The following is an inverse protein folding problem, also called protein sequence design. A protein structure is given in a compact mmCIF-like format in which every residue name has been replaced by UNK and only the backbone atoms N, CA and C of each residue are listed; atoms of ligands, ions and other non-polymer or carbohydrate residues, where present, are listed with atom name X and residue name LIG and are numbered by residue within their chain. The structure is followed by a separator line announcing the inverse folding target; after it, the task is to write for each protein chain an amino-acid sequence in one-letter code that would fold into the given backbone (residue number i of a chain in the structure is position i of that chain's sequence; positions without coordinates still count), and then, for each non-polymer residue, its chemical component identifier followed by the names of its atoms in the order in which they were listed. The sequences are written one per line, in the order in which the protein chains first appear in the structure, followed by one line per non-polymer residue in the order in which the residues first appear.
data_IF_816037979871
#
_entry.id   IF_816037979871
#
_cell.length_a   1.000
_cell.length_b   1.000
_cell.length_c   1.000
_cell.angle_alpha   90.00
_cell.angle_beta   90.00
_cell.angle_gamma   90.00
#
_symmetry.space_group_name_H-M   'P 1'
#
loop_
_entity.id
_entity.type
_entity.pdbx_description
1 polymer ?
#
# COMPACT_ATOMS: atom_id res chain seq x y z
N UNK A 1 -13.51 -22.38 -36.96
CA UNK A 1 -13.18 -20.61 -37.71
C UNK A 1 -12.47 -20.40 -36.05
N UNK A 2 -11.12 -19.81 -36.67
CA UNK A 2 -10.25 -19.45 -35.31
C UNK A 2 -10.12 -17.55 -34.53
N UNK A 3 -11.04 -17.34 -33.48
CA UNK A 3 -11.42 -16.35 -32.69
C UNK A 3 -10.22 -15.98 -31.66
N UNK A 4 -9.42 -14.06 -31.76
CA UNK A 4 -8.91 -13.97 -30.70
C UNK A 4 -9.65 -13.04 -29.90
N UNK A 5 -9.36 -13.63 -28.57
CA UNK A 5 -10.30 -12.42 -27.48
C UNK A 5 -9.11 -12.15 -26.71
N UNK A 6 -9.13 -10.99 -26.39
CA UNK A 6 -8.32 -10.17 -25.60
C UNK A 6 -9.15 -9.63 -24.19
N UNK A 7 -8.98 -10.17 -23.07
CA UNK A 7 -9.61 -9.34 -21.68
C UNK A 7 -8.51 -9.02 -20.87
N UNK A 8 -8.63 -7.48 -20.71
CA UNK A 8 -8.23 -6.95 -19.60
C UNK A 8 -8.75 -6.70 -18.57
N UNK A 9 -8.46 -7.32 -17.23
CA UNK A 9 -8.86 -7.53 -15.59
C UNK A 9 -8.46 -6.30 -14.99
N UNK A 10 -9.11 -6.27 -13.65
CA UNK A 10 -8.91 -5.25 -12.53
C UNK A 10 -7.30 -5.27 -11.87
N UNK A 11 -6.76 -4.16 -11.76
CA UNK A 11 -5.78 -4.55 -11.03
C UNK A 11 -5.54 -5.48 -9.38
N UNK A 12 -5.09 -6.71 -9.29
CA UNK A 12 -4.51 -7.06 -8.29
C UNK A 12 -3.92 -6.52 -7.15
N UNK A 13 -4.89 -6.08 -6.01
CA UNK A 13 -3.97 -5.45 -4.70
C UNK A 13 -3.68 -7.05 -4.03
N UNK A 14 -2.39 -7.21 -3.74
CA UNK A 14 -1.50 -7.95 -2.42
C UNK A 14 -1.94 -7.31 -1.19
N UNK A 15 -3.44 -7.43 -1.02
CA UNK A 15 -3.35 -7.24 0.30
C UNK A 15 -3.62 -8.44 1.14
N UNK A 16 -2.62 -8.71 1.55
CA UNK A 16 -3.10 -10.55 2.08
C UNK A 16 -3.88 -9.71 3.36
N UNK A 17 -5.07 -10.54 3.79
CA UNK A 17 -5.75 -10.41 5.19
C UNK A 17 -4.26 -12.18 6.08
N UNK A 18 -3.71 -11.54 6.58
CA UNK A 18 -2.27 -12.43 7.64
C UNK A 18 -3.15 -11.80 9.13
N UNK A 19 -4.70 -12.35 8.70
CA UNK A 19 -4.98 -12.49 10.06
C UNK A 19 -5.07 -14.08 10.71
N UNK A 20 -4.14 -14.36 11.39
CA UNK A 20 -3.49 -15.94 11.81
C UNK A 20 -2.48 -15.89 12.34
N UNK A 21 -1.80 -15.35 13.16
CA UNK A 21 -0.96 -15.74 14.24
C UNK A 21 -0.94 -14.70 15.19
N UNK A 22 -1.31 -14.49 16.32
CA UNK A 22 -1.32 -13.50 17.35
C UNK A 22 0.01 -14.24 17.61
N UNK A 23 1.61 -14.32 17.32
CA UNK A 23 2.74 -14.08 17.30
C UNK A 23 2.98 -12.68 17.94
N UNK A 24 3.05 -12.62 19.11
CA UNK A 24 2.89 -11.28 19.63
C UNK A 24 4.20 -10.17 19.27
N UNK A 25 3.85 -9.24 18.06
CA UNK A 25 5.13 -8.35 17.76
C UNK A 25 6.12 -8.54 18.59
N UNK A 26 7.57 -8.68 18.36
CA UNK A 26 8.14 -8.32 19.37
C UNK A 26 7.95 -7.07 20.22
N UNK A 27 7.62 -6.31 21.39
CA UNK A 27 7.31 -5.06 22.25
C UNK A 27 8.03 -4.29 21.62
N UNK A 28 7.24 -3.97 20.35
CA UNK A 28 7.73 -2.42 19.43
C UNK A 28 7.40 -1.61 20.23
N UNK A 29 7.88 -0.79 21.72
CA UNK A 29 7.84 0.62 21.83
C UNK A 29 8.18 1.38 20.69
N UNK A 30 6.27 1.55 20.45
CA UNK A 30 5.97 2.45 19.39
C UNK A 30 6.67 3.85 19.69
N UNK A 31 7.68 3.96 18.58
CA UNK A 31 8.31 5.14 18.40
C UNK A 31 7.82 6.38 18.74
N UNK A 32 7.29 7.17 19.66
CA UNK A 32 6.76 8.42 20.17
C UNK A 32 7.22 9.47 18.60
N UNK A 33 7.96 9.29 17.77
CA UNK A 33 8.12 9.76 16.48
C UNK A 33 7.15 9.29 15.82
N UNK A 34 6.96 8.25 15.26
CA UNK A 34 6.19 7.69 14.31
C UNK A 34 6.98 7.45 13.02
N UNK A 35 6.88 8.34 11.65
CA UNK A 35 7.39 7.59 10.80
C UNK A 35 9.36 7.99 11.12
N UNK A 36 9.76 8.65 12.13
CA UNK A 36 10.76 8.68 12.30
C UNK A 36 12.03 7.35 13.30
N UNK A 37 11.47 6.43 13.23
CA UNK A 37 12.08 5.30 13.83
C UNK A 37 12.75 5.01 14.28
N UNK A 38 14.25 6.05 13.62
CA UNK A 38 15.63 5.92 13.85
C UNK A 38 15.85 6.97 15.42
N UNK A 39 14.88 7.59 15.37
CA UNK A 39 14.71 8.73 17.00
C UNK A 39 13.85 8.11 17.95
N UNK A 40 14.61 7.27 18.85
CA UNK A 40 13.66 6.86 20.47
C UNK A 40 14.59 6.95 21.60
N UNK A 41 13.54 6.77 22.34
CA UNK A 41 14.64 6.55 23.88
C UNK A 41 14.76 5.51 23.99
N UNK A 42 16.12 5.14 24.65
CA UNK A 42 16.97 3.65 24.66
C UNK A 42 16.98 3.97 25.77
N UNK A 43 16.44 2.62 27.09
CA UNK A 43 16.53 2.40 28.27
C UNK A 43 18.36 2.03 28.51
N UNK A 44 18.72 2.93 29.69
CA UNK A 44 20.06 2.72 30.00
C UNK A 44 20.51 1.20 30.61
N UNK A 45 21.66 1.10 29.95
CA UNK A 45 21.72 -0.60 30.52
C UNK A 45 23.03 -0.46 30.71
N UNK A 46 23.78 0.57 31.19
CA UNK A 46 25.72 0.89 31.70
C UNK A 46 26.12 1.13 30.94
N UNK A 47 26.04 1.25 29.46
CA UNK A 47 27.15 1.91 28.55
C UNK A 47 25.90 2.55 27.58
N UNK A 48 27.11 3.91 26.80
CA UNK A 48 26.69 4.89 26.15
C UNK A 48 26.23 4.40 24.76
N UNK A 49 24.74 4.24 24.54
CA UNK A 49 24.36 3.87 23.01
C UNK A 49 25.24 4.93 21.84
N UNK A 50 24.95 3.89 20.52
CA UNK A 50 25.70 4.21 19.49
C UNK A 50 24.43 5.46 19.08
N UNK A 51 24.88 6.36 18.32
CA UNK A 51 23.88 7.78 18.16
C UNK A 51 23.12 8.54 19.34
N UNK A 52 23.76 8.14 20.68
CA UNK A 52 23.32 9.02 21.76
C UNK A 52 23.41 10.62 20.85
N UNK A 53 22.17 11.43 21.40
CA UNK A 53 21.73 12.69 21.27
C UNK A 53 22.91 13.51 21.89
N UNK A 54 23.28 14.63 21.84
CA UNK A 54 24.65 15.08 22.79
C UNK A 54 24.71 16.88 22.55
N UNK A 55 25.52 17.40 23.40
CA UNK A 55 25.85 18.97 22.87
C UNK A 55 27.71 18.66 23.74
N UNK A 56 28.07 19.51 23.12
CA UNK A 56 29.35 19.77 24.02
C UNK A 56 29.26 21.02 24.99
N UNK A 57 29.28 20.99 26.52
CA UNK A 57 29.30 21.76 26.97
C UNK A 57 30.30 22.48 27.58
N UNK A 58 30.55 24.01 26.78
CA UNK A 58 31.75 24.71 26.88
C UNK A 58 32.12 24.98 28.73
N UNK A 59 31.56 25.58 29.34
CA UNK A 59 31.85 25.93 30.58
C UNK A 59 32.31 24.62 31.16
N UNK A 60 32.15 23.63 30.69
CA UNK A 60 32.48 22.37 32.03
C UNK A 60 33.35 21.37 31.23
N UNK A 61 33.98 21.64 29.99
CA UNK A 61 34.49 21.28 29.23
C UNK A 61 34.53 19.40 28.79
N UNK A 62 32.94 19.47 28.27
CA UNK A 62 32.73 17.91 28.69
C UNK A 62 31.28 17.36 27.66
N UNK A 63 30.86 16.38 27.30
CA UNK A 63 30.28 15.94 26.64
C UNK A 63 28.66 15.86 27.47
N UNK A 64 27.47 16.19 27.26
CA UNK A 64 26.56 16.38 27.97
C UNK A 64 25.31 15.60 27.16
N UNK A 65 24.95 14.36 27.13
CA UNK A 65 24.42 13.53 26.47
C UNK A 65 22.37 14.20 26.99
N UNK A 66 21.57 13.95 25.74
CA UNK A 66 20.45 13.92 26.52
C UNK A 66 19.74 12.90 26.79
N UNK A 67 19.38 12.90 28.19
CA UNK A 67 18.78 11.80 29.26
C UNK A 67 17.35 12.52 29.52
N UNK A 68 16.96 11.04 29.80
CA UNK A 68 15.64 11.59 31.20
C UNK A 68 15.32 10.14 31.79
N UNK A 69 15.00 10.89 33.11
CA UNK A 69 13.67 10.08 34.18
C UNK A 69 12.43 10.06 33.82
N UNK A 70 11.70 9.39 33.79
CA UNK A 70 10.26 9.36 33.02
C UNK A 70 10.08 10.16 32.09
N UNK A 71 9.54 12.10 32.52
CA UNK A 71 9.21 12.66 32.00
C UNK A 71 10.26 14.22 32.00
N UNK A 72 11.35 14.10 32.74
CA UNK A 72 12.43 14.63 33.27
C UNK A 72 13.04 14.58 32.20
N UNK A 73 13.24 15.59 31.53
CA UNK A 73 14.79 15.83 30.41
C UNK A 73 15.53 16.36 31.18
N UNK A 74 17.02 16.02 31.37
CA UNK A 74 18.05 16.50 32.06
C UNK A 74 19.18 16.31 30.82
N UNK A 75 20.32 15.49 31.34
CA UNK A 75 21.70 15.18 31.12
C UNK A 75 22.28 14.18 31.52
N UNK A 76 23.16 13.41 30.85
CA UNK A 76 24.26 12.21 31.00
C UNK A 76 25.34 12.46 30.74
N UNK A 77 26.42 12.57 31.31
CA UNK A 77 27.87 12.67 30.80
C UNK A 77 28.61 11.48 31.18
N UNK A 78 29.43 10.80 30.75
CA UNK A 78 30.82 9.74 30.86
C UNK A 78 31.35 10.47 32.42
N UNK A 79 31.58 11.75 32.33
CA UNK A 79 32.68 12.37 33.30
C UNK A 79 32.36 12.56 34.65
N UNK A 80 31.14 11.97 35.09
CA UNK A 80 30.42 12.21 36.18
C UNK A 80 30.44 10.86 36.67
N UNK A 81 29.17 9.96 36.38
CA UNK A 81 28.57 8.59 36.91
C UNK A 81 27.40 8.08 36.04
N UNK A 82 27.44 7.30 36.19
CA UNK A 82 25.97 6.32 35.53
C UNK A 82 24.68 7.13 36.01
N UNK A 83 24.46 8.18 36.03
CA UNK A 83 22.94 8.74 36.33
C UNK A 83 22.62 9.75 35.26
N UNK A 84 21.25 10.18 34.97
CA UNK A 84 20.50 11.24 34.60
C UNK A 84 20.21 12.36 35.40
N UNK A 85 20.96 13.21 35.21
CA UNK A 85 21.21 14.15 36.12
C UNK A 85 19.50 15.34 35.85
N UNK A 86 18.81 15.56 36.52
CA UNK A 86 17.30 16.15 35.76
C UNK A 86 16.92 16.98 36.58
N UNK A 87 16.20 18.41 36.28
CA UNK A 87 15.17 19.00 36.92
C UNK A 87 14.32 18.90 37.71
N UNK A 88 14.04 19.13 39.09
CA UNK A 88 12.91 18.76 39.27
C UNK A 88 12.53 19.56 40.77
N UNK A 89 11.41 20.51 41.19
CA UNK A 89 11.07 20.58 41.92
C UNK A 89 11.79 21.94 42.92
N UNK A 90 12.91 22.74 41.89
CA UNK A 90 13.82 23.40 42.65
C UNK A 90 14.95 22.96 42.70
N UNK A 91 15.55 22.02 42.68
CA UNK A 91 16.22 20.58 42.70
C UNK A 91 17.17 19.63 41.58
N UNK A 92 18.43 19.99 41.44
CA UNK A 92 18.95 18.64 40.74
C UNK A 92 18.84 17.59 41.43
N UNK A 93 18.15 17.11 40.63
CA UNK A 93 17.94 15.09 41.53
C UNK A 93 18.33 14.56 40.12
N UNK A 94 18.51 13.09 40.76
CA UNK A 94 19.41 12.09 39.51
C UNK A 94 18.87 10.75 39.78
N UNK A 95 18.95 10.11 38.65
CA UNK A 95 18.36 8.58 38.65
C UNK A 95 19.27 7.76 37.43
N UNK A 96 19.38 6.54 37.97
CA UNK A 96 20.56 5.34 37.55
C UNK A 96 19.53 4.92 36.60
N UNK A 97 17.95 4.82 37.37
CA UNK A 97 16.92 4.24 36.03
C UNK A 97 16.40 5.28 35.32
N UNK A 98 17.51 5.34 33.94
CA UNK A 98 16.46 6.67 32.95
C UNK A 98 16.96 6.08 31.84
N UNK A 99 16.52 6.78 30.56
CA UNK A 99 16.59 6.28 29.01
C UNK A 99 17.65 7.69 28.40
N UNK A 100 17.98 7.49 27.66
CA UNK A 100 19.02 8.42 26.26
C UNK A 100 18.34 8.50 25.26
N UNK A 101 18.22 9.54 24.72
CA UNK A 101 17.95 10.22 23.36
C UNK A 101 18.78 9.46 21.99
N UNK A 102 18.22 8.92 21.03
CA UNK A 102 19.42 8.26 20.43
C UNK A 102 18.76 8.21 19.00
N UNK A 103 19.28 9.01 18.29
CA UNK A 103 19.72 9.11 16.64
C UNK A 103 20.33 7.89 16.37
N UNK A 104 19.55 6.86 16.18
CA UNK A 104 20.43 5.63 15.39
C UNK A 104 20.99 6.02 13.91
N UNK A 105 22.35 6.21 13.47
CA UNK A 105 22.94 6.43 12.56
C UNK A 105 23.17 7.65 11.86
N UNK A 106 22.82 8.97 13.04
CA UNK A 106 22.39 10.29 12.69
C UNK A 106 21.52 10.54 11.98
N UNK A 107 20.11 9.30 11.54
CA UNK A 107 19.15 9.71 10.19
C UNK A 107 18.37 10.27 10.21
N UNK A 108 18.03 10.53 11.38
CA UNK A 108 17.01 12.12 11.30
C UNK A 108 17.50 13.69 11.26
N UNK A 109 16.88 14.53 10.96
CA UNK A 109 17.44 15.50 10.76
C UNK A 109 17.39 16.51 11.84
N UNK A 110 18.20 16.22 13.11
CA UNK A 110 17.72 16.85 14.14
C UNK A 110 18.43 18.33 14.22
N UNK A 111 17.76 19.53 14.40
CA UNK A 111 17.83 20.90 14.47
C UNK A 111 17.70 21.26 16.16
N UNK A 112 18.72 22.26 16.74
CA UNK A 112 17.87 23.03 17.93
C UNK A 112 17.50 24.48 17.44
N UNK A 113 16.64 24.93 17.29
CA UNK A 113 15.75 26.01 17.60
C UNK A 113 15.54 26.79 18.48
N UNK A 114 16.12 28.24 18.20
CA UNK A 114 15.56 29.17 19.12
C UNK A 114 14.72 29.78 19.33
N UNK A 115 14.01 29.59 20.79
CA UNK A 115 12.63 30.07 21.39
C UNK A 115 13.08 30.57 22.74
N UNK A 116 11.46 31.16 22.85
CA UNK A 116 11.92 31.95 24.32
C UNK A 116 10.22 31.91 24.47
N UNK A 117 10.12 32.40 26.32
CA UNK A 117 8.35 32.19 27.20
C UNK A 117 7.32 31.38 26.57
N UNK A 118 8.11 30.16 26.80
CA UNK A 118 7.19 28.88 26.82
C UNK A 118 6.73 28.49 25.46
N UNK A 119 7.18 28.92 24.31
CA UNK A 119 7.01 29.10 22.78
C UNK A 119 8.10 27.43 22.82
N UNK A 120 7.04 26.41 21.44
CA UNK A 120 8.02 25.66 21.41
C UNK A 120 7.77 25.37 19.60
N UNK A 121 8.40 25.03 18.81
CA UNK A 121 8.35 25.41 17.34
C UNK A 121 7.83 23.75 17.37
N UNK A 122 7.21 23.62 16.08
CA UNK A 122 6.28 22.47 15.57
C UNK A 122 7.84 21.43 15.07
N UNK A 123 7.23 20.17 15.28
CA UNK A 123 8.35 18.83 15.62
C UNK A 123 9.03 18.55 16.65
N UNK A 124 9.19 19.52 17.83
CA UNK A 124 9.90 19.05 18.98
C UNK A 124 9.93 18.00 19.37
N UNK A 125 10.71 17.33 19.70
CA UNK A 125 11.16 16.20 20.75
C UNK A 125 10.35 16.41 22.36
N UNK A 126 9.83 15.84 22.57
CA UNK A 126 9.03 15.71 23.84
C UNK A 126 9.34 14.15 24.37
N UNK A 127 9.25 14.52 25.85
CA UNK A 127 9.94 13.44 26.74
C UNK A 127 8.77 12.39 26.98
N UNK A 128 7.91 12.27 26.85
CA UNK A 128 6.31 11.94 27.14
C UNK A 128 5.27 12.19 25.89
N UNK A 129 4.19 11.42 25.92
CA UNK A 129 3.02 11.36 25.45
C UNK A 129 2.09 12.78 25.72
N UNK A 130 2.10 12.41 27.08
CA UNK A 130 1.11 13.37 27.83
C UNK A 130 1.38 14.34 28.18
N UNK A 131 2.69 14.69 28.55
CA UNK A 131 3.62 15.78 29.64
C UNK A 131 3.61 16.76 28.45
N UNK A 132 3.63 17.29 27.91
CA UNK A 132 3.83 18.46 27.63
C UNK A 132 5.64 19.51 27.66
N UNK A 133 6.64 18.36 27.73
CA UNK A 133 7.44 18.63 28.24
C UNK A 133 8.38 18.31 27.12
N UNK A 134 9.41 19.16 26.72
CA UNK A 134 9.81 19.18 25.24
C UNK A 134 11.99 19.26 26.11
N UNK A 135 12.58 18.40 24.99
CA UNK A 135 14.10 18.74 25.08
C UNK A 135 14.53 20.04 24.50
N UNK A 136 15.45 20.51 25.68
CA UNK A 136 15.92 21.89 25.54
C UNK A 136 17.65 22.40 25.75
N UNK A 137 17.92 22.77 25.13
CA UNK A 137 19.68 23.78 25.69
C UNK A 137 19.20 24.75 25.68
N UNK A 138 20.79 25.38 26.43
CA UNK A 138 21.28 26.81 26.25
C UNK A 138 22.69 26.52 25.16
N UNK A 139 23.31 27.07 25.29
CA UNK A 139 25.23 27.16 24.81
C UNK A 139 25.62 26.23 25.67
N UNK A 140 25.58 25.62 26.84
CA UNK A 140 26.11 25.01 27.63
C UNK A 140 24.92 24.23 28.74
N UNK A 141 23.89 24.11 28.83
CA UNK A 141 23.22 22.81 29.33
C UNK A 141 21.75 22.77 29.02
N UNK A 142 22.09 21.19 28.92
CA UNK A 142 20.90 20.80 28.62
C UNK A 142 19.86 20.27 29.86
N UNK A 143 18.19 20.06 29.54
CA UNK A 143 17.61 20.21 30.00
C UNK A 143 16.01 20.11 29.19
N UNK A 144 14.78 20.13 30.17
CA UNK A 144 13.99 20.42 29.78
C UNK A 144 12.95 21.96 29.87
N UNK A 145 12.00 22.03 28.57
CA UNK A 145 11.13 23.27 28.10
C UNK A 145 9.63 22.81 28.81
N UNK A 146 9.51 23.62 29.89
CA UNK A 146 8.15 23.73 30.12
C UNK A 146 7.46 24.24 29.43
N UNK A 147 6.28 24.36 28.72
CA UNK A 147 5.78 25.88 28.12
C UNK A 147 4.73 26.66 29.43
N UNK A 148 3.85 25.34 29.84
CA UNK A 148 3.03 26.27 31.20
C UNK A 148 3.94 27.34 32.29
N UNK A 149 5.01 26.52 32.53
CA UNK A 149 5.87 27.56 33.21
C UNK A 149 6.80 28.63 32.72
N UNK A 150 6.56 28.82 30.71
CA UNK A 150 7.26 29.50 30.27
C UNK A 150 8.66 29.55 30.44
N UNK A 151 9.19 28.93 30.58
CA UNK A 151 10.73 28.44 30.95
C UNK A 151 11.69 27.06 30.59
N UNK A 152 12.86 26.79 30.15
CA UNK A 152 13.66 26.09 30.19
C UNK A 152 13.98 25.71 31.50
N UNK A 153 14.37 24.62 31.46
CA UNK A 153 15.06 24.39 33.31
C UNK A 153 16.17 23.52 33.00
N UNK A 154 16.99 23.38 33.90
CA UNK A 154 18.41 22.64 33.95
C UNK A 154 18.78 22.24 35.29
N UNK A 155 18.94 21.19 35.63
CA UNK A 155 20.25 20.99 36.71
C UNK A 155 21.40 21.66 36.72
N UNK A 156 21.80 22.23 38.06
CA UNK A 156 23.20 22.36 37.84
C UNK A 156 23.36 22.87 39.79
N UNK A 157 24.30 22.02 39.76
CA UNK A 157 24.93 22.00 41.19
C UNK A 157 24.31 21.93 42.03
N UNK A 158 23.27 20.29 42.03
CA UNK A 158 22.21 20.77 43.13
C UNK A 158 21.24 21.65 42.97
N UNK A 159 21.12 22.39 42.10
CA UNK A 159 19.74 23.40 41.95
C UNK A 159 19.29 22.78 40.51
N UNK A 160 17.60 23.44 40.63
CA UNK A 160 17.32 23.40 38.99
C UNK A 160 17.20 25.04 39.33
N UNK A 161 17.84 25.49 37.96
CA UNK A 161 18.00 26.41 37.38
C UNK A 161 17.22 26.84 36.11
N UNK A 162 16.42 27.98 35.77
CA UNK A 162 15.87 28.42 35.05
C UNK A 162 15.80 29.25 33.60
N UNK A 163 15.91 29.39 32.41
CA UNK A 163 16.05 30.55 31.76
C UNK A 163 14.80 30.76 30.77
N UNK A 164 14.61 32.23 30.34
CA UNK A 164 13.36 32.18 29.71
C UNK A 164 13.60 32.03 28.10
N UNK A 165 15.08 32.23 27.83
CA UNK A 165 15.68 32.17 26.31
C UNK A 165 15.93 30.70 26.07
N UNK A 166 15.74 29.70 25.48
CA UNK A 166 16.55 28.96 25.13
C UNK A 166 16.33 28.01 23.50
N UNK A 167 16.64 26.91 23.18
CA UNK A 167 17.12 26.31 22.16
C UNK A 167 16.17 24.98 22.37
N UNK A 168 14.90 24.51 21.81
CA UNK A 168 14.41 23.36 21.74
C UNK A 168 14.62 22.38 20.64
N UNK A 169 15.03 21.18 20.76
CA UNK A 169 15.38 19.87 19.60
C UNK A 169 14.15 19.58 18.83
N UNK A 170 13.93 19.49 17.52
CA UNK A 170 13.42 19.16 16.50
C UNK A 170 13.56 18.48 15.52
N UNK A 171 12.94 17.98 14.77
CA UNK A 171 13.15 17.02 13.60
C UNK A 171 12.55 18.06 12.89
N UNK A 172 13.76 18.53 11.51
CA UNK A 172 13.94 19.49 11.11
C UNK A 172 13.09 18.92 9.23
N UNK A 173 11.95 19.91 9.35
CA UNK A 173 11.46 19.82 7.88
C UNK A 173 12.01 20.24 6.37
N UNK A 174 13.33 20.15 6.58
CA UNK A 174 14.05 20.04 5.23
C UNK A 174 13.49 19.37 3.98
N UNK A 175 13.71 19.66 3.09
CA UNK A 175 13.31 18.58 1.98
C UNK A 175 14.32 17.83 1.68
N UNK A 176 14.27 16.63 1.24
CA UNK A 176 14.61 15.59 0.81
C UNK A 176 14.73 14.84 -0.54
N UNK A 177 15.22 14.02 -1.27
CA UNK A 177 14.93 12.66 -1.93
C UNK A 177 15.08 11.75 -1.30
N UNK A 178 14.36 10.59 -1.63
CA UNK A 178 14.40 9.24 -0.77
C UNK A 178 14.75 8.08 -1.67
N UNK A 179 15.89 7.10 -1.02
CA UNK A 179 15.95 5.64 -2.08
C UNK A 179 16.25 4.99 -1.10
N UNK A 180 16.14 3.42 -1.77
CA UNK A 180 15.90 2.43 -1.14
C UNK A 180 16.32 1.99 -2.16
N UNK A 181 18.18 1.36 -1.73
CA UNK A 181 18.89 0.77 -2.63
C UNK A 181 19.32 -0.66 -1.61
N UNK A 182 20.29 -1.80 -2.07
CA UNK A 182 20.75 -2.43 -1.62
C UNK A 182 20.08 -3.33 -1.07
N UNK A 183 18.88 -3.71 -1.64
CA UNK A 183 17.64 -5.21 -0.95
C UNK A 183 18.63 -6.27 -1.22
N UNK A 184 18.72 -6.78 -0.01
CA UNK A 184 18.62 -8.34 0.27
C UNK A 184 17.48 -8.91 0.48
N UNK A 185 16.70 -10.27 -0.11
CA UNK A 185 16.04 -10.57 0.40
C UNK A 185 15.98 -12.39 1.02
N UNK A 186 15.06 -12.08 2.08
CA UNK A 186 15.06 -13.38 2.87
C UNK A 186 14.53 -14.44 2.31
N UNK A 187 14.86 -15.24 1.36
CA UNK A 187 14.37 -16.36 0.66
C UNK A 187 13.65 -17.50 0.88
N UNK A 188 14.34 -17.35 2.50
CA UNK A 188 14.26 -18.98 3.23
C UNK A 188 12.89 -18.64 4.09
N UNK A 189 12.84 -17.53 4.21
CA UNK A 189 11.44 -16.65 5.10
C UNK A 189 10.07 -16.65 4.01
N UNK A 190 10.19 -16.71 2.67
CA UNK A 190 8.96 -16.46 1.81
C UNK A 190 7.83 -17.23 2.47
N UNK A 191 6.61 -16.16 2.39
CA UNK A 191 5.56 -17.17 2.83
C UNK A 191 4.66 -17.39 1.49
N UNK A 192 3.89 -17.87 1.31
CA UNK A 192 3.04 -18.06 0.09
C UNK A 192 1.83 -18.10 0.58
N UNK A 193 0.76 -17.79 0.27
CA UNK A 193 -0.51 -18.08 0.60
C UNK A 193 -1.25 -18.33 -0.64
N UNK A 194 -2.25 -19.58 -0.69
CA UNK A 194 -3.04 -19.69 -1.79
C UNK A 194 -4.28 -19.29 -1.91
N UNK A 195 -5.03 -18.54 -2.76
CA UNK A 195 -6.25 -18.02 -2.58
C UNK A 195 -7.17 -19.24 -2.79
N UNK A 196 -8.67 -19.28 -2.71
CA UNK A 196 -9.23 -19.96 -3.60
C UNK A 196 -9.44 -20.10 -4.88
N UNK A 197 -9.87 -21.00 -5.51
CA UNK A 197 -10.07 -20.20 -7.03
C UNK A 197 -11.00 -19.72 -7.34
N UNK A 198 -11.14 -18.73 -8.66
CA UNK A 198 -12.17 -17.81 -8.28
C UNK A 198 -12.30 -17.28 -9.92
N UNK A 199 -13.05 -16.82 -10.23
CA UNK A 199 -13.34 -16.05 -11.49
C UNK A 199 -12.65 -14.89 -11.88
N UNK A 200 -12.03 -15.12 -13.01
CA UNK A 200 -10.61 -13.80 -13.23
C UNK A 200 -11.11 -12.81 -14.27
N UNK A 201 -12.39 -13.25 -15.10
CA UNK A 201 -12.38 -12.85 -16.23
C UNK A 201 -13.48 -13.69 -16.66
N UNK A 202 -14.37 -12.57 -17.98
CA UNK A 202 -15.34 -13.62 -18.54
C UNK A 202 -15.51 -12.90 -19.70
N UNK A 203 -15.58 -13.38 -20.74
CA UNK A 203 -15.94 -13.18 -22.27
C UNK A 203 -17.67 -14.03 -22.79
N UNK A 204 -18.08 -13.57 -23.91
CA UNK A 204 -19.19 -14.01 -24.22
C UNK A 204 -18.62 -14.40 -25.62
N UNK A 205 -19.14 -15.39 -26.39
CA UNK A 205 -18.71 -15.97 -27.53
C UNK A 205 -20.03 -16.21 -28.26
N UNK A 206 -19.99 -16.01 -29.55
CA UNK A 206 -21.43 -16.30 -30.73
C UNK A 206 -21.25 -17.01 -32.09
N UNK A 207 -22.29 -18.13 -31.93
CA UNK A 207 -22.19 -18.72 -32.93
C UNK A 207 -23.92 -18.39 -33.35
N UNK A 208 -23.74 -17.46 -34.91
CA UNK A 208 -25.36 -17.06 -35.65
C UNK A 208 -25.61 -18.11 -36.58
N UNK A 209 -24.73 -18.70 -36.70
CA UNK A 209 -24.66 -19.62 -38.15
C UNK A 209 -25.54 -20.51 -38.09
N UNK A 210 -26.77 -21.35 -38.71
CA UNK A 210 -27.66 -22.12 -38.86
C UNK A 210 -27.10 -23.26 -38.54
N UNK A 211 -25.88 -23.43 -38.55
CA UNK A 211 -25.13 -25.04 -38.32
C UNK A 211 -24.09 -25.23 -36.90
N UNK A 212 -23.42 -26.45 -37.03
CA UNK A 212 -22.83 -26.39 -36.00
C UNK A 212 -21.28 -25.97 -36.45
N UNK A 213 -20.28 -25.06 -35.11
CA UNK A 213 -19.70 -24.83 -36.12
C UNK A 213 -18.32 -24.78 -35.03
N UNK A 214 -17.38 -25.30 -35.13
CA UNK A 214 -15.78 -26.00 -34.16
C UNK A 214 -15.27 -24.67 -34.24
N UNK A 215 -14.74 -24.27 -33.17
CA UNK A 215 -14.04 -22.87 -32.82
C UNK A 215 -12.84 -23.07 -32.05
N UNK A 216 -12.15 -22.75 -32.43
CA UNK A 216 -10.57 -22.69 -31.71
C UNK A 216 -10.24 -21.05 -31.29
N UNK A 217 -10.39 -20.74 -29.88
CA UNK A 217 -10.02 -19.74 -29.44
C UNK A 217 -8.66 -19.43 -29.09
N UNK A 218 -8.06 -18.21 -29.05
CA UNK A 218 -6.72 -18.06 -28.61
C UNK A 218 -7.60 -16.66 -27.94
N UNK A 219 -6.99 -16.47 -26.29
CA UNK A 219 -7.38 -16.05 -25.18
C UNK A 219 -6.49 -15.21 -24.71
N UNK A 220 -6.28 -14.05 -24.55
CA UNK A 220 -5.36 -13.51 -23.77
C UNK A 220 -6.09 -13.03 -22.63
N UNK A 221 -5.08 -12.68 -21.83
CA UNK A 221 -5.98 -12.05 -20.43
C UNK A 221 -4.71 -11.36 -19.18
N UNK A 222 -4.67 -10.04 -19.46
CA UNK A 222 -3.66 -9.57 -19.06
C UNK A 222 -4.78 -8.72 -17.45
N UNK A 223 -3.27 -8.60 -16.63
CA UNK A 223 -3.58 -8.55 -15.14
C UNK A 223 -2.71 -7.41 -14.89
N UNK A 224 -3.25 -6.25 -14.15
CA UNK A 224 -2.66 -5.42 -13.22
C UNK A 224 -1.73 -5.66 -11.99
N UNK A 225 -0.74 -5.92 -11.62
CA UNK A 225 -0.24 -6.97 -10.41
C UNK A 225 0.76 -5.87 -9.88
N UNK A 226 0.25 -5.55 -8.41
CA UNK A 226 1.03 -4.33 -7.17
C UNK A 226 2.23 -5.15 -6.56
N UNK A 227 3.26 -4.87 -7.06
CA UNK A 227 4.31 -4.96 -6.19
C UNK A 227 4.89 -3.85 -5.18
N UNK A 228 4.63 -4.54 -3.81
CA UNK A 228 4.99 -3.47 -2.62
C UNK A 228 6.43 -3.79 -1.79
N UNK A 229 7.35 -2.81 -1.65
CA UNK A 229 8.27 -2.78 -0.70
C UNK A 229 8.06 -2.43 0.34
N UNK A 230 7.02 -3.07 1.22
CA UNK A 230 6.60 -2.01 2.36
C UNK A 230 7.54 -2.23 3.68
N UNK A 231 8.02 -0.99 4.10
CA UNK A 231 9.26 -0.70 4.99
C UNK A 231 8.22 -0.24 6.44
N UNK A 232 7.29 -0.72 6.89
CA UNK A 232 6.18 -0.01 7.83
C UNK A 232 6.30 1.09 8.55
N UNK A 233 6.56 2.48 7.11
CA UNK A 233 6.00 3.59 7.93
C UNK A 233 5.97 4.25 6.38
N UNK A 234 5.43 5.62 6.31
CA UNK A 234 4.95 6.10 5.40
C UNK A 234 5.83 7.46 4.68
N UNK A 235 5.79 7.56 3.53
CA UNK A 235 7.01 8.75 2.96
C UNK A 235 6.47 9.84 3.31
N UNK A 236 6.85 11.10 3.67
CA UNK A 236 6.25 12.09 4.09
C UNK A 236 5.57 12.80 2.76
N UNK A 237 4.80 13.57 3.13
CA UNK A 237 4.09 14.07 1.76
C UNK A 237 4.88 14.91 1.09
N UNK A 238 4.58 14.57 -0.50
CA UNK A 238 5.78 15.79 -1.19
C UNK A 238 6.95 15.16 -1.33
N UNK A 239 7.47 14.16 -0.86
CA UNK A 239 8.65 13.40 -0.77
C UNK A 239 8.86 12.21 -2.30
N UNK A 240 9.21 11.71 -3.02
CA UNK A 240 9.26 10.65 -3.84
C UNK A 240 10.12 10.40 -3.73
N UNK A 241 9.98 8.79 -3.80
CA UNK A 241 10.94 7.85 -3.58
C UNK A 241 11.39 7.23 -4.64
N UNK A 242 12.31 6.94 -4.51
CA UNK A 242 13.29 5.83 -5.70
C UNK A 242 13.20 4.44 -5.12
N UNK A 243 13.28 3.35 -5.86
CA UNK A 243 13.76 2.03 -5.23
C UNK A 243 14.40 1.53 -6.42
N UNK A 244 15.59 0.58 -6.14
CA UNK A 244 15.85 -0.23 -6.97
C UNK A 244 16.51 -1.41 -6.57
N UNK A 245 15.62 -2.07 -7.26
CA UNK A 245 15.31 -3.66 -6.66
C UNK A 245 15.78 -4.47 -7.57
N UNK A 246 16.32 -6.16 -7.53
CA UNK A 246 15.60 -6.98 -8.00
C UNK A 246 14.63 -7.14 -7.83
N UNK A 247 13.74 -7.99 -9.37
CA UNK A 247 12.27 -7.89 -8.61
C UNK A 247 11.98 -9.20 -8.45
N UNK A 248 11.11 -10.16 -7.01
CA UNK A 248 10.88 -11.71 -6.85
C UNK A 248 9.64 -11.77 -8.13
N UNK A 249 10.02 -13.03 -8.22
CA UNK A 249 9.36 -14.25 -9.14
C UNK A 249 8.95 -15.06 -8.65
N UNK A 250 7.36 -15.69 -8.38
CA UNK A 250 7.57 -16.47 -7.60
C UNK A 250 6.43 -17.63 -8.01
N UNK A 251 6.47 -19.10 -8.16
CA UNK A 251 4.96 -19.82 -8.99
C UNK A 251 5.21 -20.68 -7.65
N UNK A 252 4.28 -21.64 -7.73
CA UNK A 252 4.35 -22.94 -7.35
C UNK A 252 5.91 -23.70 -6.25
N UNK A 253 6.24 -23.88 -7.69
CA UNK A 253 7.20 -24.68 -7.26
C UNK A 253 8.65 -24.48 -6.65
N UNK A 254 8.75 -22.77 -7.22
CA UNK A 254 10.13 -21.89 -7.23
C UNK A 254 9.98 -20.64 -7.34
N UNK A 255 10.90 -19.64 -6.08
CA UNK A 255 11.06 -18.39 -6.78
C UNK A 255 12.43 -18.24 -7.21
N UNK A 256 12.48 -16.90 -8.19
CA UNK A 256 13.68 -16.43 -8.80
C UNK A 256 13.33 -15.00 -8.62
N UNK A 257 14.93 -14.27 -8.64
CA UNK A 257 15.24 -13.06 -9.03
C UNK A 257 14.91 -12.75 -10.51
N UNK A 258 14.16 -11.49 -11.24
CA UNK A 258 14.17 -11.02 -11.81
C UNK A 258 15.00 -10.14 -12.33
N UNK A 259 15.38 -9.18 -13.43
CA UNK A 259 16.29 -8.50 -13.64
C UNK A 259 16.22 -6.73 -12.71
N UNK A 260 16.88 -6.26 -12.21
CA UNK A 260 17.21 -5.02 -11.73
C UNK A 260 16.01 -4.00 -11.70
N UNK A 261 15.26 -3.64 -11.53
CA UNK A 261 14.33 -2.14 -11.63
C UNK A 261 14.50 -1.17 -10.80
N UNK A 262 14.87 -0.04 -11.60
CA UNK A 262 14.40 1.40 -10.75
C UNK A 262 13.34 2.15 -11.13
N UNK A 263 12.38 2.23 -10.06
CA UNK A 263 11.01 2.71 -10.51
C UNK A 263 10.84 4.03 -8.94
N UNK A 264 10.58 4.99 -9.52
CA UNK A 264 9.61 6.36 -8.23
C UNK A 264 8.27 6.10 -8.25
N UNK A 265 8.31 6.50 -7.23
CA UNK A 265 6.92 6.62 -6.18
C UNK A 265 6.19 7.86 -5.74
N UNK A 266 5.56 8.12 -5.57
CA UNK A 266 5.49 9.57 -4.73
C UNK A 266 4.76 9.21 -3.48
N UNK A 267 3.95 7.71 -3.43
CA UNK A 267 2.83 7.43 -2.13
C UNK A 267 3.18 5.97 -2.10
N UNK A 268 3.55 5.37 -1.23
CA UNK A 268 4.42 4.32 -0.70
C UNK A 268 5.42 3.48 -1.71
N UNK A 269 5.89 2.59 -1.80
CA UNK A 269 7.33 2.10 -2.70
C UNK A 269 6.56 0.71 -3.44
N UNK A 270 5.71 1.49 -3.99
CA UNK A 270 5.04 0.14 -5.14
C UNK A 270 5.39 0.09 -6.45
N UNK A 271 4.90 -0.73 -6.85
CA UNK A 271 5.78 -1.45 -8.98
C UNK A 271 4.02 -1.74 -9.35
N UNK A 272 3.92 -1.53 -10.20
CA UNK A 272 2.85 -1.90 -11.23
C UNK A 272 3.22 -2.74 -12.24
N UNK A 273 2.88 -3.93 -12.73
CA UNK A 273 3.17 -4.39 -13.78
C UNK A 273 1.77 -5.30 -14.34
N UNK A 274 1.96 -5.05 -15.99
CA UNK A 274 1.01 -6.10 -16.66
C UNK A 274 1.29 -7.11 -16.74
N UNK A 275 0.54 -8.50 -16.30
CA UNK A 275 1.22 -9.76 -16.72
C UNK A 275 0.44 -10.27 -17.49
N UNK A 276 0.47 -10.97 -18.79
CA UNK A 276 -0.23 -11.54 -19.48
C UNK A 276 -0.28 -13.18 -19.51
N UNK A 277 -1.51 -13.42 -19.68
CA UNK A 277 -1.38 -15.14 -20.12
C UNK A 277 -2.25 -15.32 -21.43
N UNK A 278 -1.71 -16.66 -22.35
CA UNK A 278 -2.55 -17.28 -23.26
C UNK A 278 -2.99 -18.21 -22.60
N UNK A 279 -4.77 -18.73 -23.22
CA UNK A 279 -5.44 -19.63 -23.15
C UNK A 279 -5.92 -20.21 -24.04
N UNK A 280 -5.49 -21.46 -25.05
CA UNK A 280 -6.51 -21.85 -25.85
C UNK A 280 -7.22 -22.81 -25.63
N UNK A 281 -8.32 -22.40 -26.11
CA UNK A 281 -9.67 -23.66 -26.04
C UNK A 281 -10.43 -23.57 -27.32
N UNK A 282 -11.09 -24.57 -27.47
CA UNK A 282 -11.78 -25.05 -28.88
C UNK A 282 -12.92 -25.67 -28.42
N UNK A 283 -13.77 -25.17 -29.07
CA UNK A 283 -15.12 -25.58 -28.41
C UNK A 283 -16.19 -25.59 -29.61
N UNK A 284 -17.26 -26.83 -29.66
CA UNK A 284 -18.43 -27.16 -30.97
C UNK A 284 -19.33 -25.95 -30.58
N UNK A 285 -19.48 -24.61 -30.89
CA UNK A 285 -21.21 -23.76 -30.68
C UNK A 285 -21.89 -24.73 -31.84
N UNK A 286 -23.20 -25.26 -30.89
CA UNK A 286 -24.66 -25.34 -31.57
C UNK A 286 -24.64 -24.22 -32.60
N UNK A 287 -25.34 -24.59 -33.71
CA UNK A 287 -26.07 -23.57 -34.65
C UNK A 287 -27.20 -22.36 -33.88
N UNK A 288 -26.96 -20.92 -34.21
CA UNK A 288 -27.87 -19.54 -33.53
C UNK A 288 -27.61 -19.80 -31.72
N UNK A 289 -26.68 -19.89 -31.17
CA UNK A 289 -26.53 -20.53 -30.05
C UNK A 289 -25.28 -19.08 -29.27
N UNK A 290 -25.07 -18.52 -28.13
CA UNK A 290 -24.20 -17.74 -27.31
C UNK A 290 -24.13 -18.25 -26.03
N UNK A 291 -22.91 -18.53 -25.33
CA UNK A 291 -22.26 -18.72 -24.11
C UNK A 291 -21.24 -17.94 -23.59
N UNK A 292 -21.11 -18.13 -22.25
CA UNK A 292 -20.24 -16.99 -21.57
C UNK A 292 -19.22 -17.94 -20.91
N UNK A 293 -17.87 -17.33 -21.47
CA UNK A 293 -16.65 -18.18 -21.17
C UNK A 293 -15.91 -17.18 -20.12
N UNK A 294 -15.51 -18.28 -18.91
CA UNK A 294 -15.77 -17.56 -17.42
C UNK A 294 -14.25 -18.60 -17.19
N UNK A 295 -13.23 -17.68 -17.21
CA UNK A 295 -11.59 -17.80 -17.00
C UNK A 295 -11.77 -17.90 -15.56
N UNK A 296 -11.59 -19.34 -14.97
CA UNK A 296 -10.99 -19.35 -13.47
C UNK A 296 -9.61 -19.40 -13.58
N UNK A 297 -8.90 -18.90 -11.97
CA UNK A 297 -7.55 -19.42 -11.83
C UNK A 297 -7.33 -19.32 -10.56
N UNK A 298 -6.13 -19.74 -10.15
CA UNK A 298 -5.97 -19.86 -8.75
C UNK A 298 -4.88 -18.58 -8.39
N UNK A 299 -4.67 -17.45 -7.60
CA UNK A 299 -4.14 -16.49 -7.16
C UNK A 299 -3.35 -16.72 -5.77
N UNK A 300 -2.38 -16.89 -6.07
CA UNK A 300 -1.29 -16.80 -4.59
C UNK A 300 -0.59 -15.84 -4.29
N UNK A 301 -0.67 -15.36 -3.16
CA UNK A 301 0.03 -13.94 -2.09
C UNK A 301 1.18 -14.10 -1.86
N UNK A 302 2.44 -13.53 -1.90
CA UNK A 302 3.36 -14.08 -1.34
C UNK A 302 4.38 -12.50 -0.46
N UNK A 303 4.30 -12.62 0.60
CA UNK A 303 5.63 -11.65 1.62
C UNK A 303 6.81 -12.54 1.54
N UNK A 304 7.53 -11.58 1.66
CA UNK A 304 8.99 -11.82 1.38
C UNK A 304 9.86 -10.49 2.35
N UNK A 305 10.07 -10.90 3.56
CA UNK A 305 11.01 -10.10 4.26
C UNK A 305 12.67 -9.63 3.33
N UNK A 306 12.73 -8.44 4.08
CA UNK A 306 14.12 -8.17 3.04
C UNK A 306 14.83 -7.04 4.22
N UNK A 307 15.65 -7.14 3.72
CA UNK A 307 16.78 -5.90 4.36
C UNK A 307 17.13 -5.22 3.44
N UNK A 308 16.91 -3.69 3.39
CA UNK A 308 17.49 -2.58 2.56
C UNK A 308 18.57 -1.30 3.58
N UNK A 309 19.23 -0.54 2.50
CA UNK A 309 19.87 0.43 3.13
C UNK A 309 18.83 1.74 2.30
N UNK A 310 17.59 2.46 3.14
CA UNK A 310 17.45 3.66 2.80
C UNK A 310 18.46 5.12 3.00
N UNK A 311 18.45 6.13 1.80
CA UNK A 311 19.17 7.28 1.81
C UNK A 311 18.01 7.92 1.69
N UNK A 312 18.55 9.13 2.40
CA UNK A 312 17.78 10.52 2.73
C UNK A 312 19.05 11.81 2.14
N UNK A 313 18.60 12.34 0.87
CA UNK A 313 19.57 13.23 0.35
C UNK A 313 19.38 14.73 0.65
N UNK A 314 19.51 15.03 1.48
CA UNK A 314 19.59 16.89 2.01
C UNK A 314 19.86 17.34 0.80
N UNK A 315 19.97 19.01 0.76
CA UNK A 315 21.13 20.17 0.16
C UNK A 315 22.59 20.29 0.61
N UNK A 316 22.28 19.62 2.43
CA UNK A 316 23.17 19.85 3.42
C UNK A 316 23.86 18.57 3.48
N UNK A 317 23.48 17.45 3.15
CA UNK A 317 24.05 16.30 3.55
C UNK A 317 22.87 14.99 3.04
N UNK A 318 24.09 13.83 2.80
CA UNK A 318 23.75 12.82 2.71
C UNK A 318 23.58 12.03 3.86
N UNK A 319 21.53 11.33 4.43
CA UNK A 319 22.32 10.46 5.41
C UNK A 319 21.52 9.22 5.22
N UNK A 320 21.77 8.10 6.19
CA UNK A 320 21.30 6.81 5.41
C UNK A 320 21.11 5.67 7.00
N UNK A 321 20.39 5.01 6.46
CA UNK A 321 19.92 3.82 7.40
C UNK A 321 19.86 2.50 7.05
N UNK A 322 20.44 1.40 7.61
CA UNK A 322 19.76 0.31 7.34
C UNK A 322 18.13 -0.13 7.82
N UNK A 323 17.09 -0.58 6.91
CA UNK A 323 15.98 -0.73 7.40
C UNK A 323 15.46 -2.35 7.03
N UNK A 324 14.32 -2.82 7.97
CA UNK A 324 13.76 -4.30 7.09
C UNK A 324 12.38 -4.05 6.88
N UNK A 325 12.13 -4.61 5.74
CA UNK A 325 10.50 -4.48 5.31
C UNK A 325 9.94 -5.79 5.06
N UNK A 326 8.93 -6.00 4.38
CA UNK A 326 8.61 -7.16 3.71
C UNK A 326 8.07 -6.71 2.36
N UNK A 327 8.30 -7.44 1.28
CA UNK A 327 7.85 -7.49 -0.15
C UNK A 327 7.17 -8.02 -0.16
N UNK A 328 5.66 -7.58 -0.63
CA UNK A 328 4.40 -8.12 -0.98
C UNK A 328 3.96 -8.16 -2.74
N UNK A 329 3.42 -9.55 -3.21
CA UNK A 329 3.18 -9.15 -4.21
C UNK A 329 1.83 -10.30 -4.72
N UNK A 330 1.62 -10.48 -5.93
CA UNK A 330 0.06 -11.71 -5.91
C UNK A 330 0.64 -12.27 -7.32
N UNK A 331 0.36 -13.53 -7.51
CA UNK A 331 0.81 -14.48 -8.80
C UNK A 331 -0.20 -15.06 -8.88
N UNK A 332 -0.58 -15.22 -10.55
CA UNK A 332 -1.63 -15.87 -11.36
C UNK A 332 -1.17 -17.01 -11.49
N UNK A 333 -1.44 -18.28 -11.34
CA UNK A 333 -1.70 -19.80 -11.84
C UNK A 333 -3.01 -20.58 -12.02
N UNK A 334 -2.56 -21.86 -13.03
CA UNK A 334 -3.59 -22.81 -13.01
C UNK A 334 -4.75 -22.03 -13.84
N UNK A 335 -4.48 -20.85 -14.97
CA UNK A 335 -5.91 -20.43 -15.37
C UNK A 335 -6.35 -21.29 -16.33
N UNK A 336 -8.14 -21.77 -16.12
CA UNK A 336 -8.81 -22.73 -17.43
C UNK A 336 -9.95 -21.92 -17.44
N UNK A 337 -10.61 -21.95 -18.88
CA UNK A 337 -12.18 -21.36 -19.42
C UNK A 337 -12.71 -22.71 -18.97
N UNK A 338 -14.12 -22.17 -18.64
CA UNK A 338 -15.45 -22.54 -18.25
C UNK A 338 -16.20 -22.25 -18.82
N UNK A 339 -16.79 -22.98 -19.84
CA UNK A 339 -18.00 -22.85 -20.73
C UNK A 339 -19.52 -23.07 -19.71
N UNK A 340 -20.05 -22.16 -19.37
CA UNK A 340 -21.55 -21.81 -19.42
C UNK A 340 -22.61 -22.73 -20.03
N UNK A 341 -23.51 -22.94 -19.87
CA UNK A 341 -24.81 -23.49 -20.37
C UNK A 341 -25.05 -22.69 -22.13
N UNK A 342 -25.62 -22.94 -23.14
CA UNK A 342 -25.60 -22.33 -24.35
C UNK A 342 -26.82 -22.11 -24.10
N UNK A 343 -27.17 -20.44 -24.93
CA UNK A 343 -28.18 -19.71 -24.76
C UNK A 343 -28.82 -19.79 -26.13
N UNK A 344 -30.10 -20.22 -26.98
CA UNK A 344 -30.22 -20.10 -28.19
C UNK A 344 -30.36 -18.33 -28.26
N UNK A 345 -29.93 -18.14 -29.39
CA UNK A 345 -30.13 -16.54 -30.03
C UNK A 345 -31.53 -16.67 -30.84
N UNK A 346 -32.21 -16.17 -30.14
CA UNK A 346 -34.10 -16.45 -30.85
C UNK A 346 -33.72 -14.98 -31.51
N UNK A 347 -34.05 -14.96 -32.94
CA UNK A 347 -34.57 -13.40 -33.55
C UNK A 347 -35.79 -13.46 -33.03
N UNK A 348 -36.13 -11.99 -32.78
CA UNK A 348 -37.34 -11.81 -31.95
C UNK A 348 -37.97 -11.12 -34.14
N UNK A 349 -38.90 -12.05 -33.92
CA UNK A 349 -39.44 -11.56 -35.69
C UNK A 349 -40.76 -10.62 -35.16
N UNK A 350 -40.46 -9.91 -34.10
CA UNK A 350 -41.41 -8.39 -34.07
C UNK A 350 -41.61 -7.77 -35.48
N UNK A 351 -40.22 -7.41 -35.72
CA UNK A 351 -40.48 -6.53 -37.16
C UNK A 351 -40.81 -7.33 -38.26
N UNK A 352 -40.79 -8.64 -38.22
CA UNK A 352 -41.58 -9.66 -39.33
C UNK A 352 -42.82 -9.93 -39.81
N UNK A 353 -43.53 -9.57 -38.61
CA UNK A 353 -45.22 -9.57 -38.86
C UNK A 353 -45.63 -8.14 -39.37
N UNK A 354 -45.14 -7.55 -39.35
CA UNK A 354 -45.61 -6.01 -40.03
C UNK A 354 -45.97 -5.96 -41.86
N UNK A 355 -44.53 -6.97 -42.40
CA UNK A 355 -44.65 -6.73 -43.73
C UNK A 355 -45.71 -7.89 -44.46
N UNK A 356 -45.77 -9.15 -43.96
CA UNK A 356 -46.19 -10.37 -44.12
C UNK A 356 -47.89 -9.98 -44.36
N UNK A 357 -48.05 -9.03 -43.40
CA UNK A 357 -49.86 -8.72 -43.54
C UNK A 357 -50.18 -7.37 -45.12
N UNK A 358 -49.53 -6.66 -44.79
CA UNK A 358 -49.17 -5.89 -46.54
C UNK A 358 -49.77 -6.73 -47.33
N UNK A 359 -48.62 -7.79 -47.66
CA UNK A 359 -48.88 -8.29 -49.25
C UNK A 359 -49.95 -9.55 -49.29
N UNK A 360 -50.52 -9.78 -48.61
CA UNK A 360 -51.71 -10.58 -47.95
C UNK A 360 -53.26 -9.80 -48.51
N UNK A 361 -52.88 -8.52 -47.90
CA UNK A 361 -53.94 -7.25 -48.59
C UNK A 361 -53.85 -7.29 -49.92
N UNK A 362 -53.30 -6.67 -50.39
CA UNK A 362 -52.96 -6.79 -51.94
C UNK A 362 -53.73 -7.32 -53.09
N UNK A 363 -53.72 -8.57 -52.53
CA UNK A 363 -53.57 -9.69 -53.84
C UNK A 363 -55.44 -9.81 -53.66
N UNK A 364 -56.23 -9.44 -52.23
CA UNK A 364 -57.36 -9.64 -52.47
C UNK A 364 -58.55 -8.47 -53.23
N UNK A 365 -57.66 -7.74 -53.68
CA UNK A 365 -58.51 -6.12 -54.14
C UNK A 365 -58.21 -6.22 -55.69
N UNK A 366 -58.30 -7.42 -56.07
CA UNK A 366 -57.99 -7.27 -57.83
C UNK A 366 -58.53 -8.57 -58.17
N UNK A 367 -60.29 -8.76 -58.22
CA UNK A 367 -61.42 -9.93 -59.10
C UNK A 367 -62.48 -9.64 -58.68
N UNK A 368 -63.10 -8.18 -59.45
CA UNK A 368 -64.75 -8.87 -59.78
C UNK A 368 -65.20 -7.64 -60.28
N UNK A 369 -65.19 -7.67 -61.66
CA UNK A 369 -66.28 -7.36 -62.83
C UNK A 369 -67.26 -7.77 -63.05
N UNK A 370 -68.50 -7.64 -63.06
CA UNK A 370 -69.75 -7.91 -63.68
C UNK A 370 -70.59 -9.52 -63.73
N UNK A 371 -71.82 -9.44 -63.34
CA UNK A 371 -72.45 -10.63 -63.23
C UNK A 371 -73.51 -10.44 -64.59
N UNK A 372 -73.86 -11.72 -65.17
CA UNK A 372 -74.71 -12.13 -65.75
C UNK A 372 -76.20 -13.29 -65.44
N UNK A 373 -77.47 -12.70 -66.26
CA UNK A 373 -78.55 -12.76 -65.45
C UNK A 373 -79.39 -14.44 -66.18
N UNK A 374 -80.22 -14.31 -65.57
CA UNK A 374 -81.88 -15.01 -66.08
C UNK A 374 -82.21 -16.13 -65.12
N UNK A 375 -83.58 -16.63 -64.55
CA UNK A 375 -84.61 -17.33 -64.64
C UNK A 375 -85.07 -18.45 -65.15
N UNK A 376 -85.38 -19.10 -63.77
CA UNK A 376 -86.88 -19.68 -64.02
C UNK A 376 -87.62 -20.56 -62.98
N UNK A 377 -88.71 -20.10 -62.88
CA UNK A 377 -89.65 -20.45 -63.48
C UNK A 377 -90.21 -21.61 -62.35
N UNK A 378 -91.47 -21.60 -61.33
CA UNK A 378 -91.90 -22.94 -60.76
C UNK A 378 -92.88 -23.41 -62.07
N UNK A 379 -93.92 -24.57 -61.53
CA UNK A 379 -95.23 -24.29 -60.69
C UNK A 379 -95.39 -25.65 -60.14
N UNK A 380 -96.01 -25.37 -59.09
CA UNK A 380 -97.66 -25.77 -58.12
C UNK A 380 -97.29 -27.33 -58.42
N UNK A 381 -97.67 -27.75 -57.38
CA UNK A 381 -98.82 -29.21 -56.48
C UNK A 381 -99.25 -30.51 -56.81
N UNK A 382 -99.33 -31.05 -56.00
CA UNK A 382 -100.45 -31.93 -55.69
C UNK A 382 -100.16 -33.56 -56.23
N UNK A 383 -99.65 -34.76 -55.31
CA UNK A 383 -100.54 -35.72 -54.92
C UNK A 383 -100.21 -37.05 -55.35
N UNK A 384 -99.53 -37.86 -54.72
CA UNK A 384 -99.41 -39.34 -54.98
C UNK A 384 -98.26 -39.91 -55.46
#
# INVERSE_FOLDING_TARGET
KLIHVNLKTITLLSDCPFDGDEGKPPEYSESFYKDNINLKWVRWNGTLPQGAVGIYNSKKSRKDYVCKYRNHAGFYTPDKDSCCYYSLSGKEEWSNDFDILVNKDDFEPLEWKSDRWGNVPGNSIKTSDFGGVYVGKTSDYLGKVVPQHKNFFYPNEGKECYWPFYDVLVISQKSYTQQIVDINYETEQLKVVNQPRRILGSTTIDNRDGQLMFMSLRIQISFVVKKSWDIGRSTAAGVETQVTALVPHFSRNQMTLEAQKTFRCSRGTVLLEDTTHDINYSINMPARSKCTLKIEGAVMMANLPFTATLKRNYDSCLKQTSIEGIYKTANIEDLKAIVEEFEIIFFDFSSAVSTIKLSLLKVRNMQMDEPMVLRNICPSDCSF
#
